data_IF_103401919832
#
_entry.id   IF_103401919832
#
_cell.length_a   1.000
_cell.length_b   1.000
_cell.length_c   1.000
_cell.angle_alpha   90.00
_cell.angle_beta   90.00
_cell.angle_gamma   90.00
#
_symmetry.space_group_name_H-M   'P 1'
#
loop_
_entity.id
_entity.type
_entity.pdbx_description
1 polymer ?
#
# COMPACT_ATOMS: atom_id res chain seq x y z
N UNK A 1 2.48 11.37 -25.51
CA UNK A 1 2.07 10.64 -24.08
C UNK A 1 1.41 12.30 -23.49
N UNK A 2 0.52 12.77 -22.79
CA UNK A 2 0.07 13.57 -22.58
C UNK A 2 0.88 14.21 -20.94
N UNK A 3 0.83 15.30 -20.61
CA UNK A 3 1.32 15.37 -19.50
C UNK A 3 0.64 14.84 -18.45
N UNK A 4 -0.57 15.50 -18.17
CA UNK A 4 -1.46 14.30 -17.12
C UNK A 4 -1.27 13.02 -17.45
N UNK A 5 -1.16 11.92 -18.74
CA UNK A 5 -0.69 10.13 -18.33
C UNK A 5 1.20 10.58 -17.54
N UNK A 6 1.43 11.75 -18.08
CA UNK A 6 3.17 11.43 -17.16
C UNK A 6 2.73 11.25 -15.40
N UNK A 7 2.24 12.74 -15.43
CA UNK A 7 2.12 12.78 -14.04
C UNK A 7 1.29 11.57 -12.91
N UNK A 8 0.47 10.99 -13.79
CA UNK A 8 -0.48 10.23 -13.25
C UNK A 8 0.56 8.50 -13.27
N UNK A 9 1.37 8.70 -14.18
CA UNK A 9 2.37 7.38 -13.88
C UNK A 9 3.03 7.14 -12.81
N UNK A 10 3.72 8.66 -12.67
CA UNK A 10 4.82 8.92 -11.67
C UNK A 10 3.89 8.98 -10.04
N UNK A 11 2.22 9.54 -10.29
CA UNK A 11 1.77 8.86 -9.08
C UNK A 11 1.94 7.36 -8.51
N UNK A 12 1.33 6.22 -9.57
CA UNK A 12 1.21 5.00 -10.02
C UNK A 12 2.69 4.22 -8.96
N UNK A 13 3.56 4.80 -9.72
CA UNK A 13 4.68 4.31 -9.35
C UNK A 13 5.54 5.10 -7.94
N UNK A 14 5.09 6.15 -7.54
CA UNK A 14 5.19 6.10 -5.97
C UNK A 14 4.51 5.39 -5.04
N UNK A 15 3.13 4.98 -5.31
CA UNK A 15 2.44 4.03 -4.65
C UNK A 15 2.48 2.88 -4.45
N UNK A 16 3.15 2.57 -5.58
CA UNK A 16 3.83 0.67 -5.89
C UNK A 16 4.89 0.81 -4.79
N UNK A 17 5.68 1.79 -5.02
CA UNK A 17 6.80 1.52 -4.05
C UNK A 17 6.33 1.89 -2.88
N UNK A 18 5.72 2.88 -2.11
CA UNK A 18 5.58 2.88 -1.05
C UNK A 18 4.69 1.12 -0.47
N UNK A 19 3.78 0.82 -1.18
CA UNK A 19 3.22 -0.76 -1.06
C UNK A 19 4.21 -1.19 -0.93
N UNK A 20 4.87 -1.43 -1.78
CA UNK A 20 6.14 -2.57 -1.73
C UNK A 20 6.67 -2.48 -0.36
N UNK A 21 7.05 -1.09 0.08
CA UNK A 21 8.09 -1.10 1.42
C UNK A 21 6.89 -1.45 2.50
N UNK A 22 6.03 -1.31 2.71
CA UNK A 22 4.71 -1.50 3.68
C UNK A 22 4.26 -2.92 3.56
N UNK A 23 4.48 -3.34 2.52
CA UNK A 23 4.78 -5.29 2.59
C UNK A 23 5.78 -5.62 3.42
N UNK A 24 6.96 -5.62 2.71
CA UNK A 24 8.00 -6.26 3.23
C UNK A 24 8.41 -5.98 4.72
N UNK A 25 7.69 -4.55 5.40
CA UNK A 25 7.82 -4.35 6.59
C UNK A 25 7.11 -4.98 7.52
N UNK A 26 5.82 -5.76 7.16
CA UNK A 26 4.81 -6.25 7.61
C UNK A 26 5.55 -7.56 7.25
N UNK A 27 6.08 -8.27 6.89
CA UNK A 27 7.10 -9.68 6.27
C UNK A 27 8.03 -9.73 7.24
N UNK A 28 8.93 -8.99 7.51
CA UNK A 28 10.16 -9.10 8.29
C UNK A 28 9.41 -8.98 10.45
N UNK A 29 7.95 -8.77 10.20
CA UNK A 29 7.60 -9.06 11.34
C UNK A 29 7.04 -8.00 11.97
N UNK A 30 7.54 -6.39 11.36
CA UNK A 30 7.09 -5.40 11.88
C UNK A 30 5.45 -5.29 11.41
N UNK A 31 4.85 -4.25 12.19
CA UNK A 31 3.24 -4.24 12.77
C UNK A 31 3.13 -2.72 12.15
N UNK A 32 2.65 -3.33 11.04
CA UNK A 32 1.61 -1.78 10.17
C UNK A 32 1.00 -1.02 11.07
N UNK A 33 1.18 0.23 10.86
CA UNK A 33 0.75 1.24 11.91
C UNK A 33 -0.28 2.31 11.11
N UNK A 34 -1.22 1.82 11.32
CA UNK A 34 -2.70 2.37 11.26
C UNK A 34 -2.76 3.28 12.03
N UNK A 35 -2.96 5.00 12.23
CA UNK A 35 -3.82 5.44 12.91
C UNK A 35 -5.72 6.05 12.51
N UNK A 36 -6.23 6.08 13.46
CA UNK A 36 -7.76 5.88 13.68
C UNK A 36 -7.82 7.59 14.44
N UNK A 37 -8.56 8.23 14.11
CA UNK A 37 -8.98 9.47 15.48
C UNK A 37 -9.58 8.47 16.67
N UNK A 38 -9.68 7.40 16.81
CA UNK A 38 -10.00 7.08 18.38
C UNK A 38 -8.36 6.41 18.61
N UNK A 39 -8.06 6.65 19.99
CA UNK A 39 -6.44 7.18 20.70
C UNK A 39 -6.83 5.84 20.82
N UNK A 40 -5.85 4.29 20.22
CA UNK A 40 -5.34 3.15 20.41
C UNK A 40 -4.63 2.84 21.54
N UNK A 41 -4.90 2.59 22.47
CA UNK A 41 -4.04 2.18 23.77
C UNK A 41 -3.65 1.03 24.01
N UNK A 42 -3.67 0.22 23.13
CA UNK A 42 -3.27 -1.39 22.33
C UNK A 42 -3.07 -1.52 20.93
N UNK A 43 -2.26 -2.87 20.70
CA UNK A 43 -1.72 -2.87 19.37
C UNK A 43 -2.70 -3.19 18.26
N UNK A 44 -2.74 -3.29 17.35
CA UNK A 44 -4.14 -3.50 16.26
C UNK A 44 -4.14 -5.38 16.21
N UNK A 45 -4.89 -5.51 16.15
CA UNK A 45 -5.16 -7.25 16.04
C UNK A 45 -4.25 -8.06 14.93
N UNK A 46 -3.45 -9.07 15.19
CA UNK A 46 -2.76 -9.59 14.21
C UNK A 46 -4.03 -10.21 13.04
N UNK A 47 -5.00 -10.41 12.77
CA UNK A 47 -6.05 -10.34 11.97
C UNK A 47 -6.59 -9.66 11.01
N UNK A 48 -6.28 -8.04 11.81
CA UNK A 48 -6.63 -6.94 11.09
C UNK A 48 -4.94 -6.51 10.38
N UNK A 49 -4.19 -6.71 10.82
CA UNK A 49 -2.99 -6.84 10.23
C UNK A 49 -2.37 -7.51 9.27
N UNK A 50 -3.02 -9.14 8.79
CA UNK A 50 -2.85 -9.55 8.09
C UNK A 50 -4.14 -9.12 6.91
N UNK A 51 -4.97 -9.09 7.03
CA UNK A 51 -6.01 -8.50 6.05
C UNK A 51 -5.77 -7.16 5.32
N UNK A 52 -5.36 -6.90 6.39
CA UNK A 52 -4.33 -5.00 5.44
C UNK A 52 -3.35 -5.83 4.62
N UNK A 53 -2.57 -6.66 4.80
CA UNK A 53 -1.39 -6.77 4.30
C UNK A 53 -1.65 -7.40 2.71
N UNK A 54 -3.03 -8.58 3.15
CA UNK A 54 -3.56 -8.81 1.74
C UNK A 54 -4.06 -7.80 0.59
N UNK A 55 -4.82 -7.05 1.94
CA UNK A 55 -5.44 -5.98 0.56
C UNK A 55 -4.36 -5.18 -0.12
N UNK A 56 -3.22 -5.04 0.76
CA UNK A 56 -2.03 -3.91 -0.19
C UNK A 56 -1.27 -4.53 -1.43
N UNK A 57 -1.35 -5.88 -1.02
CA UNK A 57 -0.89 -6.86 -2.53
C UNK A 57 -1.86 -6.81 -3.23
N UNK A 58 -3.19 -6.86 -2.99
CA UNK A 58 -3.92 -6.65 -4.46
C UNK A 58 -4.05 -5.48 -4.78
N UNK A 59 -3.69 -4.43 -4.07
CA UNK A 59 -3.69 -2.78 -4.40
C UNK A 59 -2.82 -2.51 -5.42
N UNK A 60 -1.83 -3.18 -4.64
CA UNK A 60 -0.26 -3.26 -5.63
C UNK A 60 -0.15 -3.82 -7.03
N UNK A 61 -1.21 -4.94 -7.42
CA UNK A 61 -1.20 -5.33 -8.74
C UNK A 61 -2.09 -4.93 -9.47
N UNK A 62 -3.09 -4.24 -8.82
CA UNK A 62 -4.17 -3.41 -9.50
C UNK A 62 -3.18 -2.57 -10.06
N UNK A 63 -2.24 -1.42 -9.33
CA UNK A 63 -1.81 -0.37 -9.69
C UNK A 63 -0.61 -0.73 -10.51
N UNK A 64 -0.10 -1.88 -10.73
CA UNK A 64 1.11 -2.47 -11.82
C UNK A 64 0.22 -2.48 -12.69
N UNK A 65 -1.19 -3.05 -12.80
CA UNK A 65 -1.62 -2.76 -14.31
C UNK A 65 -2.19 -1.96 -15.24
N UNK A 66 -2.09 -0.99 -14.02
CA UNK A 66 -3.00 0.27 -14.44
C UNK A 66 -2.16 1.06 -15.53
N UNK A 67 -0.56 1.03 -14.57
CA UNK A 67 0.61 1.62 -15.27
C UNK A 67 0.87 1.36 -16.33
N UNK A 68 1.10 -0.46 -16.39
CA UNK A 68 1.18 -0.92 -17.74
C UNK A 68 0.19 -0.57 -18.79
N UNK A 69 -1.17 0.19 -18.62
CA UNK A 69 -2.09 0.27 -19.66
C UNK A 69 -2.48 1.83 -19.99
N UNK A 70 -1.17 2.08 -19.33
CA UNK A 70 -1.15 4.09 -19.28
C UNK A 70 -0.39 4.44 -20.49
#
# INVERSE_FOLDING_TARGET
MTKDILDKAKELERDIESLRILIKEKESGDGLCASSSFPYNYGQSVRFQKELCDWMKQKKSEYEKELEAL
#
